data_IF_786094638356
#
_entry.id   IF_786094638356
#
_cell.length_a   1.000
_cell.length_b   1.000
_cell.length_c   1.000
_cell.angle_alpha   90.00
_cell.angle_beta   90.00
_cell.angle_gamma   90.00
#
_symmetry.space_group_name_H-M   'P 1'
#
loop_
_entity.id
_entity.type
_entity.pdbx_description
1 polymer ?
#
# COMPACT_ATOMS: atom_id res chain seq x y z
N UNK A 1 -20.84 -27.95 32.62
CA UNK A 1 -19.92 -27.41 33.01
C UNK A 1 -20.13 -25.89 32.57
N UNK A 2 -20.05 -25.57 33.79
CA UNK A 2 -20.60 -24.21 34.14
C UNK A 2 -19.26 -23.17 33.90
N UNK A 3 -19.46 -21.96 33.22
CA UNK A 3 -18.70 -20.90 33.09
C UNK A 3 -18.77 -19.93 34.61
N UNK A 4 -17.41 -19.55 34.57
CA UNK A 4 -16.91 -18.31 35.78
C UNK A 4 -16.53 -17.36 35.42
N UNK A 5 -16.68 -16.14 34.88
CA UNK A 5 -15.18 -14.82 34.81
C UNK A 5 -14.93 -14.45 35.95
N UNK A 6 -13.69 -13.82 36.16
CA UNK A 6 -13.24 -13.20 36.97
C UNK A 6 -12.46 -11.74 36.24
N UNK A 7 -12.75 -10.75 36.17
CA UNK A 7 -11.87 -9.15 36.50
C UNK A 7 -10.24 -9.50 36.36
N UNK A 8 -9.62 -8.23 35.39
CA UNK A 8 -8.83 -7.32 35.69
C UNK A 8 -8.12 -7.02 37.02
N UNK A 9 -6.85 -6.84 36.88
CA UNK A 9 -5.42 -5.86 37.95
C UNK A 9 -4.67 -5.56 36.73
N UNK A 10 -4.75 -4.42 37.36
CA UNK A 10 -3.96 -3.14 36.81
C UNK A 10 -2.54 -3.00 37.93
N UNK A 11 -1.60 -2.93 37.46
CA UNK A 11 -0.37 -2.12 38.93
C UNK A 11 -0.40 -0.78 38.79
N UNK A 12 0.25 -0.52 39.81
CA UNK A 12 -0.33 1.51 40.48
C UNK A 12 0.69 2.39 39.93
N UNK A 13 -0.21 3.67 40.53
CA UNK A 13 1.36 4.59 39.51
C UNK A 13 1.37 5.19 41.45
N UNK A 14 2.57 5.86 41.31
CA UNK A 14 3.37 6.47 42.57
C UNK A 14 4.58 5.98 42.41
N UNK A 15 6.00 7.00 42.47
CA UNK A 15 6.19 8.33 43.17
C UNK A 15 6.49 9.55 42.42
N UNK A 16 6.92 10.40 42.79
CA UNK A 16 7.14 11.49 43.18
C UNK A 16 8.46 11.55 43.86
N UNK A 17 9.49 11.72 43.19
CA UNK A 17 10.85 12.44 44.22
C UNK A 17 11.66 13.32 43.62
N UNK A 18 11.18 14.67 44.47
CA UNK A 18 12.32 15.71 44.37
C UNK A 18 12.66 16.14 45.27
N UNK A 19 14.15 16.61 44.80
CA UNK A 19 15.18 17.50 45.56
C UNK A 19 15.88 18.79 44.61
N UNK A 20 15.62 19.82 45.45
CA UNK A 20 16.30 20.69 46.08
C UNK A 20 17.66 20.85 45.61
N UNK A 21 18.49 21.72 45.25
CA UNK A 21 18.23 23.30 45.81
C UNK A 21 19.52 24.30 44.60
N UNK A 22 18.87 25.01 44.28
CA UNK A 22 20.02 26.40 44.40
C UNK A 22 21.52 26.82 43.85
N UNK A 23 21.58 27.49 43.00
CA UNK A 23 22.48 28.57 42.59
C UNK A 23 22.65 28.98 41.35
N UNK A 24 23.17 30.55 40.99
CA UNK A 24 22.81 32.07 41.80
C UNK A 24 22.85 32.74 40.30
N UNK A 25 22.52 34.03 40.30
CA UNK A 25 22.62 34.65 39.32
C UNK A 25 23.86 35.55 39.47
N UNK A 26 24.37 36.09 38.66
CA UNK A 26 25.75 37.18 38.37
C UNK A 26 26.66 36.62 37.42
N UNK A 27 27.44 37.79 36.75
CA UNK A 27 27.51 38.84 35.75
C UNK A 27 28.30 38.75 34.46
N UNK A 28 27.94 40.04 33.64
CA UNK A 28 29.33 40.70 32.71
C UNK A 28 30.25 39.95 32.26
N UNK A 29 30.01 40.16 30.58
CA UNK A 29 31.14 39.77 29.59
C UNK A 29 31.00 40.38 28.18
N UNK A 30 31.38 41.58 27.96
CA UNK A 30 30.79 41.90 26.39
C UNK A 30 31.86 41.29 25.75
N UNK A 31 31.70 40.94 24.07
CA UNK A 31 32.56 41.61 23.29
C UNK A 31 32.59 40.11 21.92
N UNK A 32 32.68 41.28 20.78
CA UNK A 32 33.45 40.67 19.44
C UNK A 32 32.65 39.70 18.64
N UNK A 33 32.63 40.61 17.45
CA UNK A 33 32.32 40.18 15.86
C UNK A 33 32.93 39.19 15.36
N UNK A 34 32.57 38.81 14.26
CA UNK A 34 33.11 38.06 13.16
C UNK A 34 33.00 36.46 13.31
N UNK A 35 32.74 35.82 12.52
CA UNK A 35 33.57 34.92 11.78
C UNK A 35 32.45 34.67 10.35
N UNK A 36 32.63 34.74 9.25
CA UNK A 36 31.72 34.51 8.19
C UNK A 36 32.63 33.14 7.52
N UNK A 37 31.77 31.77 8.01
CA UNK A 37 31.87 30.56 7.38
C UNK A 37 30.25 30.05 6.33
N UNK A 38 30.09 29.60 5.46
CA UNK A 38 28.69 28.52 5.37
C UNK A 38 28.21 28.66 4.48
N UNK A 39 29.08 29.50 3.09
CA UNK A 39 28.38 29.95 1.79
C UNK A 39 28.61 28.40 1.09
N UNK A 40 27.74 27.98 1.24
CA UNK A 40 27.83 26.22 0.54
C UNK A 40 28.13 24.63 0.94
N UNK A 41 26.86 24.16 1.95
CA UNK A 41 26.49 23.14 1.95
C UNK A 41 24.81 23.33 2.63
N UNK A 42 24.17 23.75 1.50
CA UNK A 42 22.57 23.20 1.61
C UNK A 42 22.93 21.80 0.51
N UNK A 43 23.46 21.10 1.74
CA UNK A 43 23.20 19.62 1.11
C UNK A 43 22.09 18.98 0.99
N UNK A 44 21.62 19.21 0.03
CA UNK A 44 20.58 18.62 -0.33
C UNK A 44 19.79 17.57 0.50
N UNK A 45 18.56 18.71 1.41
CA UNK A 45 17.14 17.79 2.04
C UNK A 45 16.71 17.74 0.63
N UNK A 46 16.57 17.56 -0.47
CA UNK A 46 15.23 16.32 -1.19
C UNK A 46 14.21 15.86 -0.28
N UNK A 47 13.48 17.17 0.16
CA UNK A 47 12.41 17.04 0.72
C UNK A 47 11.80 15.30 0.40
N UNK A 48 11.67 14.27 1.41
CA UNK A 48 11.26 12.88 1.06
C UNK A 48 9.69 13.18 0.88
N UNK A 49 8.69 14.13 0.82
CA UNK A 49 7.49 14.69 0.14
C UNK A 49 7.86 14.11 -1.43
N UNK A 50 8.86 14.29 -2.00
CA UNK A 50 8.36 14.31 -3.61
C UNK A 50 8.53 13.06 -3.91
N UNK A 51 9.16 11.82 -3.32
CA UNK A 51 9.15 11.07 -3.68
C UNK A 51 8.32 9.67 -2.99
N UNK A 52 7.80 10.22 -1.89
CA UNK A 52 6.80 9.53 -1.33
C UNK A 52 5.18 9.24 -2.17
N UNK A 53 5.06 8.12 -2.23
CA UNK A 53 3.89 7.95 -3.40
C UNK A 53 2.60 7.09 -2.37
N UNK A 54 2.90 6.72 -1.35
CA UNK A 54 1.86 6.26 -0.35
C UNK A 54 2.73 5.77 1.12
N UNK A 55 1.73 5.29 1.86
CA UNK A 55 1.67 5.35 3.52
C UNK A 55 0.38 4.46 4.17
N UNK A 56 1.18 3.52 4.86
CA UNK A 56 0.72 2.39 5.41
C UNK A 56 -0.63 3.00 6.79
N UNK A 57 -1.79 3.08 6.78
CA UNK A 57 -2.03 3.44 7.54
C UNK A 57 -3.03 2.15 8.37
N UNK A 58 -3.63 1.89 9.51
CA UNK A 58 -4.57 0.81 10.30
C UNK A 58 -5.50 0.90 9.62
N UNK A 59 -5.92 1.41 7.95
CA UNK A 59 -7.12 1.60 7.70
C UNK A 59 -6.59 1.44 6.15
N UNK A 60 -5.34 0.95 5.91
CA UNK A 60 -4.99 0.70 4.85
C UNK A 60 -4.04 1.08 3.89
N UNK A 61 -3.55 1.35 2.88
CA UNK A 61 -3.15 2.22 2.07
C UNK A 61 -3.56 3.38 1.49
N UNK A 62 -3.00 4.58 2.37
CA UNK A 62 -2.98 5.73 1.26
C UNK A 62 -1.69 6.84 0.52
N UNK A 63 -2.54 6.81 -0.19
CA UNK A 63 -1.87 7.38 -1.75
C UNK A 63 -1.61 8.87 -1.69
N UNK A 64 -0.17 8.82 -1.95
CA UNK A 64 -0.16 10.81 -1.08
C UNK A 64 0.68 11.15 -2.96
N UNK A 65 1.07 12.82 -2.57
CA UNK A 65 1.30 13.20 -4.03
C UNK A 65 1.26 12.92 -5.58
N UNK A 66 2.38 12.18 -6.41
CA UNK A 66 1.62 12.11 -7.75
C UNK A 66 0.39 10.70 -7.80
N UNK A 67 0.20 9.68 -7.04
CA UNK A 67 -0.45 8.46 -7.02
C UNK A 67 -1.81 9.36 -6.41
N UNK A 68 -2.08 10.37 -5.36
CA UNK A 68 -2.69 10.95 -4.63
C UNK A 68 -4.49 10.92 -5.61
N UNK A 69 -3.89 11.44 -6.63
CA UNK A 69 -5.26 11.27 -7.93
C UNK A 69 -6.23 9.88 -8.01
N UNK A 70 -5.47 8.82 -8.14
CA UNK A 70 -5.66 7.85 -8.83
C UNK A 70 -6.00 7.04 -7.35
N UNK A 71 -5.90 7.30 -6.17
CA UNK A 71 -6.25 6.08 -5.14
C UNK A 71 -8.13 6.06 -5.91
N UNK A 72 -9.00 7.04 -5.59
CA UNK A 72 -10.01 6.92 -5.99
C UNK A 72 -10.28 5.67 -7.38
N UNK A 73 -9.67 5.79 -8.52
CA UNK A 73 -9.45 4.73 -9.30
C UNK A 73 -9.24 3.27 -8.78
N UNK A 74 -8.47 3.27 -8.44
CA UNK A 74 -7.90 1.88 -8.22
C UNK A 74 -9.22 1.28 -6.73
N UNK A 75 -9.62 2.31 -5.67
CA UNK A 75 -10.39 1.33 -4.91
C UNK A 75 -11.59 1.86 -5.43
N UNK A 76 -12.19 2.42 -6.27
CA UNK A 76 -12.95 2.05 -7.19
C UNK A 76 -13.25 1.07 -8.27
N UNK A 77 -11.72 0.41 -8.82
CA UNK A 77 -11.85 -1.19 -9.36
C UNK A 77 -12.06 -2.40 -8.86
N UNK A 78 -11.57 -2.14 -7.43
CA UNK A 78 -11.11 -3.07 -6.19
C UNK A 78 -12.96 -3.35 -5.69
N UNK A 79 -13.83 -2.20 -5.90
CA UNK A 79 -15.27 -2.35 -5.20
C UNK A 79 -15.91 -3.21 -6.73
N UNK A 80 -15.27 -2.96 -8.12
CA UNK A 80 -15.80 -3.01 -9.17
C UNK A 80 -15.44 -4.91 -9.37
N UNK A 81 -14.39 -5.27 -9.22
CA UNK A 81 -14.23 -6.46 -8.83
C UNK A 81 -14.49 -7.21 -7.88
N UNK A 82 -14.78 -6.66 -6.68
CA UNK A 82 -15.87 -7.87 -5.72
C UNK A 82 -16.91 -7.96 -6.18
N UNK A 83 -17.83 -6.20 -7.10
CA UNK A 83 -18.81 -6.82 -7.28
C UNK A 83 -19.04 -8.16 -8.01
N UNK A 84 -18.26 -7.64 -9.34
CA UNK A 84 -18.48 -8.84 -10.27
C UNK A 84 -18.20 -10.27 -9.77
N UNK A 85 -17.32 -10.81 -8.86
CA UNK A 85 -17.36 -11.83 -8.42
C UNK A 85 -18.53 -11.91 -7.66
N UNK A 86 -19.38 -11.29 -6.74
CA UNK A 86 -20.42 -11.69 -5.68
C UNK A 86 -21.45 -11.66 -6.99
N UNK A 87 -21.95 -11.08 -7.95
CA UNK A 87 -22.69 -11.30 -8.80
C UNK A 87 -22.35 -12.31 -9.71
N UNK A 88 -21.00 -12.85 -10.10
CA UNK A 88 -21.19 -13.79 -11.42
C UNK A 88 -20.88 -13.21 -12.42
N UNK A 89 -20.91 -11.38 -12.77
CA UNK A 89 -20.27 -10.78 -14.07
C UNK A 89 -18.94 -11.11 -14.17
N UNK A 90 -18.49 -10.64 -15.72
CA UNK A 90 -17.45 -10.47 -16.19
C UNK A 90 -16.54 -9.00 -15.45
N UNK A 91 -15.39 -9.71 -15.03
CA UNK A 91 -14.25 -8.21 -14.56
C UNK A 91 -13.97 -7.67 -15.62
N UNK A 92 -13.80 -6.10 -14.75
CA UNK A 92 -13.15 -4.99 -15.53
C UNK A 92 -11.53 -5.15 -16.56
N UNK A 93 -11.95 -4.41 -17.77
CA UNK A 93 -11.61 -4.49 -19.01
C UNK A 93 -9.43 -4.04 -17.80
N UNK A 94 -9.43 -2.87 -17.05
CA UNK A 94 -8.25 -3.13 -16.67
C UNK A 94 -7.79 -4.56 -15.84
N UNK A 95 -8.29 -5.49 -15.52
CA UNK A 95 -7.76 -6.35 -14.61
C UNK A 95 -7.08 -7.35 -16.17
N UNK A 96 -7.16 -6.85 -17.46
CA UNK A 96 -6.29 -7.65 -18.30
C UNK A 96 -4.35 -6.91 -18.60
N UNK A 97 -4.63 -5.51 -18.13
CA UNK A 97 -3.36 -4.81 -17.93
C UNK A 97 -2.81 -4.65 -16.88
N UNK A 98 -3.38 -4.88 -16.02
CA UNK A 98 -2.69 -4.44 -14.45
C UNK A 98 -1.41 -5.54 -14.21
N UNK A 99 -0.63 -5.68 -13.49
CA UNK A 99 0.46 -6.33 -12.81
C UNK A 99 -0.59 -7.02 -11.78
N UNK A 100 -0.18 -8.34 -11.51
CA UNK A 100 -1.23 -9.50 -10.68
C UNK A 100 -1.81 -9.58 -10.19
N UNK A 101 -3.08 -8.40 -10.98
CA UNK A 101 -3.94 -8.41 -10.88
C UNK A 101 -5.14 -10.14 -10.51
N UNK A 102 -4.51 -11.27 -11.20
CA UNK A 102 -4.85 -12.65 -11.30
C UNK A 102 -4.94 -12.87 -9.69
N UNK A 103 -3.61 -12.26 -8.77
CA UNK A 103 -3.65 -12.70 -7.87
C UNK A 103 -4.90 -12.23 -6.87
N UNK A 104 -4.92 -10.87 -7.11
CA UNK A 104 -5.93 -10.29 -5.89
C UNK A 104 -7.47 -10.92 -6.34
N UNK A 105 -7.53 -11.32 -7.60
CA UNK A 105 -8.92 -11.98 -7.90
C UNK A 105 -8.96 -12.79 -7.33
N UNK A 106 -7.71 -14.22 -7.77
CA UNK A 106 -8.05 -15.10 -7.03
C UNK A 106 -8.56 -15.08 -5.45
N UNK A 107 -7.48 -14.44 -4.63
CA UNK A 107 -7.69 -13.97 -3.38
C UNK A 107 -9.08 -13.75 -2.92
N UNK A 108 -9.58 -12.46 -3.75
CA UNK A 108 -11.14 -12.27 -3.57
C UNK A 108 -11.64 -13.77 -3.95
N UNK A 109 -12.11 -14.42 -4.86
CA UNK A 109 -12.65 -15.79 -5.05
C UNK A 109 -12.38 -16.56 -4.09
N UNK A 110 -11.67 -16.70 -3.68
CA UNK A 110 -11.03 -17.42 -2.12
C UNK A 110 -12.07 -16.87 -1.01
N UNK A 111 -12.01 -15.45 -0.88
CA UNK A 111 -12.31 -15.35 0.52
C UNK A 111 -14.33 -15.29 0.23
N UNK A 112 -14.53 -15.04 -1.03
CA UNK A 112 -16.03 -15.27 -1.63
C UNK A 112 -16.98 -16.73 -0.91
N UNK A 113 -16.06 -17.64 -1.55
CA UNK A 113 -16.07 -19.29 -1.44
C UNK A 113 -16.15 -19.23 0.11
N UNK A 114 -14.69 -18.97 1.05
CA UNK A 114 -14.55 -19.77 2.36
C UNK A 114 -16.16 -18.59 3.28
N UNK A 115 -16.27 -17.34 2.71
CA UNK A 115 -17.44 -16.22 3.57
C UNK A 115 -18.73 -17.24 2.97
N UNK A 116 -19.10 -18.03 2.06
CA UNK A 116 -20.32 -18.43 1.81
C UNK A 116 -20.29 -19.53 1.99
N UNK A 117 -18.90 -20.44 2.33
CA UNK A 117 -19.19 -21.76 3.09
C UNK A 117 -19.56 -21.65 4.79
N UNK A 118 -18.62 -20.39 5.37
CA UNK A 118 -18.78 -20.15 6.93
C UNK A 118 -20.25 -20.04 7.12
N UNK A 119 -21.43 -19.18 6.46
CA UNK A 119 -22.61 -19.43 6.77
C UNK A 119 -23.23 -19.29 5.53
N UNK A 120 -24.75 -19.94 5.10
CA UNK A 120 -25.89 -20.23 5.96
C UNK A 120 -25.64 -18.72 6.21
N UNK A 121 -26.09 -17.76 6.27
CA UNK A 121 -26.18 -16.54 6.31
C UNK A 121 -27.25 -16.25 5.34
N UNK A 122 -29.07 -16.37 6.06
CA UNK A 122 -29.93 -16.19 5.43
C UNK A 122 -29.87 -15.29 4.43
N UNK A 123 -29.46 -15.31 2.94
CA UNK A 123 -30.27 -14.73 2.36
C UNK A 123 -29.52 -13.10 2.11
N UNK A 124 -28.11 -12.73 2.02
CA UNK A 124 -28.05 -11.59 2.14
C UNK A 124 -27.94 -10.52 0.55
N UNK A 125 -28.46 -9.49 0.94
CA UNK A 125 -28.11 -8.58 -0.74
C UNK A 125 -26.92 -8.45 -1.28
N UNK A 126 -26.38 -8.57 -2.53
CA UNK A 126 -25.41 -8.48 -3.09
C UNK A 126 -23.97 -7.19 -2.32
N UNK A 127 -24.88 -6.16 -2.19
CA UNK A 127 -24.38 -4.99 -1.61
C UNK A 127 -23.69 -5.51 -0.40
N UNK A 128 -24.31 -5.38 0.74
CA UNK A 128 -24.41 -6.68 2.07
C UNK A 128 -22.94 -7.18 1.70
N UNK A 129 -22.85 -8.22 0.64
CA UNK A 129 -21.87 -9.40 0.60
C UNK A 129 -20.82 -8.55 -0.10
N UNK A 130 -20.81 -7.37 -1.04
CA UNK A 130 -19.94 -6.43 -1.55
C UNK A 130 -19.00 -5.74 -0.74
N UNK A 131 -19.95 -5.21 0.37
CA UNK A 131 -19.19 -4.14 1.51
C UNK A 131 -18.53 -5.57 2.69
N UNK A 132 -18.87 -6.75 3.03
CA UNK A 132 -17.69 -7.50 3.82
C UNK A 132 -16.94 -8.24 2.88
N UNK A 133 -16.87 -8.78 1.80
CA UNK A 133 -15.88 -8.96 0.94
C UNK A 133 -14.81 -8.16 0.57
N UNK A 134 -15.04 -6.40 0.19
CA UNK A 134 -14.28 -5.60 0.54
C UNK A 134 -13.24 -5.24 1.63
N UNK A 135 -14.48 -5.04 2.72
CA UNK A 135 -13.47 -5.73 4.40
C UNK A 135 -12.44 -6.64 4.70
N UNK A 136 -12.79 -7.72 4.21
CA UNK A 136 -11.84 -8.97 4.47
C UNK A 136 -10.90 -9.19 3.05
N UNK A 137 -10.79 -8.29 1.97
CA UNK A 137 -9.68 -8.16 1.01
C UNK A 137 -8.92 -6.94 1.12
N UNK A 138 -9.39 -5.97 2.05
CA UNK A 138 -8.68 -4.54 2.31
C UNK A 138 -7.00 -4.65 2.16
N UNK A 139 -6.68 -5.97 2.84
CA UNK A 139 -5.23 -6.27 3.13
C UNK A 139 -4.68 -6.61 1.43
N UNK A 140 -4.93 -7.54 0.90
CA UNK A 140 -4.79 -8.29 -0.04
C UNK A 140 -4.82 -7.27 -0.98
N UNK A 141 -5.92 -6.41 -1.16
CA UNK A 141 -6.12 -5.33 -2.25
C UNK A 141 -4.01 -4.48 -1.83
N UNK A 142 -4.50 -3.97 -0.67
CA UNK A 142 -2.72 -3.32 -0.11
C UNK A 142 -2.03 -4.14 -0.57
N UNK A 143 -1.42 -5.31 -0.60
CA UNK A 143 -0.73 -5.97 -0.87
C UNK A 143 -0.15 -6.04 -2.27
N UNK A 144 -1.00 -6.07 -3.35
CA UNK A 144 -1.51 -6.28 -4.56
C UNK A 144 -1.30 -4.71 -5.37
N UNK A 145 -1.64 -3.54 -4.47
CA UNK A 145 -1.15 -2.31 -4.57
C UNK A 145 0.81 -2.04 -5.40
N UNK A 146 0.72 -2.66 -4.07
CA UNK A 146 2.45 -2.57 -3.87
C UNK A 146 2.71 -3.40 -5.20
N UNK A 147 3.08 -4.44 -5.28
CA UNK A 147 3.04 -5.74 -6.07
C UNK A 147 3.20 -4.98 -7.69
N UNK A 148 1.86 -4.09 -7.63
CA UNK A 148 1.52 -3.62 -8.94
C UNK A 148 2.44 -2.53 -9.08
N UNK A 149 2.28 -1.36 -8.53
CA UNK A 149 3.35 -0.54 -8.41
C UNK A 149 4.63 -1.01 -8.75
N UNK A 150 5.26 -1.69 -8.15
CA UNK A 150 6.44 -2.43 -7.94
C UNK A 150 7.22 -2.88 -9.40
N UNK A 151 6.23 -3.61 -10.09
CA UNK A 151 5.94 -4.17 -11.48
C UNK A 151 5.93 -3.15 -12.37
N UNK A 152 5.28 -2.04 -12.34
CA UNK A 152 5.00 -0.82 -12.79
C UNK A 152 6.50 0.30 -13.03
N UNK A 153 6.90 0.13 -12.01
CA UNK A 153 8.12 1.20 -11.88
C UNK A 153 9.37 0.43 -12.14
N UNK A 154 9.29 -0.77 -12.39
CA UNK A 154 10.42 -1.54 -12.77
C UNK A 154 11.73 -2.06 -11.49
N UNK A 155 10.65 -2.58 -10.65
CA UNK A 155 11.36 -2.56 -9.57
C UNK A 155 11.90 -1.58 -8.15
N UNK A 156 11.58 -0.15 -8.67
CA UNK A 156 12.34 0.86 -8.55
C UNK A 156 11.21 1.66 -7.10
N UNK A 157 10.06 0.69 -6.56
CA UNK A 157 9.18 1.15 -5.86
C UNK A 157 9.94 0.49 -4.47
N UNK A 158 10.53 1.27 -3.03
CA UNK A 158 10.81 0.86 -1.75
C UNK A 158 9.98 0.91 -1.07
N UNK A 159 9.98 0.37 0.18
CA UNK A 159 9.59 0.08 1.32
C UNK A 159 10.01 0.66 2.77
N UNK A 160 9.51 1.73 3.17
CA UNK A 160 10.94 2.20 4.17
C UNK A 160 9.76 2.30 5.58
N UNK A 161 10.18 1.88 6.67
CA UNK A 161 9.89 1.60 7.90
C UNK A 161 10.05 3.17 8.64
N UNK A 162 8.69 3.76 8.90
CA UNK A 162 8.97 5.25 9.21
C UNK A 162 9.49 4.75 10.63
N UNK A 163 10.66 5.58 11.01
CA UNK A 163 11.06 6.04 12.11
C UNK A 163 10.34 6.99 13.10
N UNK A 164 9.38 7.44 12.82
CA UNK A 164 8.28 8.30 13.40
C UNK A 164 7.03 8.03 13.70
N UNK A 165 6.41 7.45 14.17
CA UNK A 165 5.32 7.89 14.89
C UNK A 165 4.26 6.94 14.20
N UNK A 166 3.21 6.58 15.01
CA UNK A 166 1.65 5.95 14.83
C UNK A 166 1.62 5.29 12.78
N UNK A 167 2.18 5.74 12.13
CA UNK A 167 2.36 5.30 10.70
C UNK A 167 3.45 4.32 10.38
N UNK A 168 3.08 2.74 10.25
CA UNK A 168 4.06 2.02 9.99
C UNK A 168 4.75 2.02 9.22
N UNK A 169 4.34 2.43 7.80
CA UNK A 169 5.57 2.02 6.59
C UNK A 169 5.22 3.24 5.85
N UNK A 170 6.41 3.52 4.57
CA UNK A 170 5.87 4.50 3.68
C UNK A 170 6.51 3.46 2.20
N UNK A 171 5.96 3.96 1.38
CA UNK A 171 6.46 3.80 0.07
C UNK A 171 7.02 4.61 -1.16
N UNK A 172 8.03 4.23 -1.54
CA UNK A 172 8.92 5.75 -1.94
C UNK A 172 9.11 5.09 -3.22
N UNK A 173 9.05 6.01 -4.76
CA UNK A 173 9.41 5.96 -6.07
C UNK A 173 10.51 6.70 -6.16
N UNK A 174 11.67 6.67 -6.83
CA UNK A 174 12.26 7.65 -7.63
C UNK A 174 11.77 8.34 -8.69
N UNK A 175 11.27 7.87 -9.66
CA UNK A 175 10.14 8.82 -10.55
C UNK A 175 8.27 8.09 -10.37
N UNK A 176 8.33 9.19 -9.18
CA UNK A 176 6.72 8.84 -8.84
C UNK A 176 5.96 9.80 -9.95
N UNK A 177 6.33 10.68 -10.54
CA UNK A 177 5.08 11.00 -11.99
C UNK A 177 4.95 10.01 -12.86
N UNK A 178 6.35 9.28 -13.69
CA UNK A 178 6.30 8.05 -14.65
C UNK A 178 5.46 7.01 -14.16
N UNK A 179 5.49 7.07 -12.83
CA UNK A 179 4.79 5.65 -11.91
C UNK A 179 3.21 6.20 -12.16
N UNK A 180 3.16 7.38 -11.88
CA UNK A 180 1.26 7.54 -12.19
C UNK A 180 0.83 7.38 -13.03
N UNK A 181 1.67 7.86 -14.36
CA UNK A 181 1.28 8.21 -15.38
C UNK A 181 1.42 6.59 -16.38
N UNK A 182 2.00 5.79 -15.67
CA UNK A 182 1.66 4.29 -15.89
C UNK A 182 0.71 3.80 -15.55
N UNK A 183 0.61 3.69 -14.26
CA UNK A 183 -0.67 3.26 -13.35
C UNK A 183 -1.99 3.75 -14.42
N UNK A 184 -2.12 5.06 -14.61
CA UNK A 184 -3.10 5.64 -15.20
C UNK A 184 -3.64 4.84 -16.42
N UNK A 185 -2.51 4.61 -17.45
CA UNK A 185 -2.54 4.21 -18.34
C UNK A 185 -2.90 2.75 -18.49
N UNK A 186 -2.50 1.66 -17.33
CA UNK A 186 -2.92 0.66 -17.18
C UNK A 186 -4.39 0.32 -16.37
N UNK A 187 -4.77 1.65 -15.31
CA UNK A 187 -6.22 1.46 -15.17
C UNK A 187 -7.13 1.97 -16.51
N UNK A 188 -6.85 2.35 -17.81
CA UNK A 188 -7.34 2.89 -18.56
C UNK A 188 -7.96 1.39 -19.89
N UNK A 189 -7.08 0.49 -19.11
CA UNK A 189 -7.15 -0.77 -19.76
C UNK A 189 -6.36 -0.96 -21.27
N UNK A 190 -5.23 0.05 -21.30
CA UNK A 190 -4.03 0.03 -22.09
C UNK A 190 -2.47 -0.83 -21.49
N UNK A 191 -2.29 -1.27 -22.68
CA UNK A 191 -1.14 -2.33 -22.37
C UNK A 191 0.11 -1.09 -22.45
N UNK A 192 0.82 -1.55 -20.99
CA UNK A 192 2.05 -0.60 -21.21
C UNK A 192 3.50 -1.73 -21.63
N UNK A 193 4.71 -1.62 -22.06
CA UNK A 193 5.28 -2.54 -21.97
C UNK A 193 6.77 -2.16 -20.82
N UNK A 194 6.19 -3.51 -20.11
CA UNK A 194 6.34 -3.78 -18.46
C UNK A 194 7.99 -3.65 -18.99
N UNK A 195 9.15 -2.95 -18.05
CA UNK A 195 10.85 -3.94 -18.04
C UNK A 195 10.62 -5.06 -17.74
N UNK A 196 11.01 -6.20 -18.86
CA UNK A 196 11.12 -7.41 -18.62
C UNK A 196 12.61 -7.22 -17.46
N UNK A 197 12.04 -8.18 -16.35
CA UNK A 197 13.11 -8.41 -15.19
C UNK A 197 13.73 -9.64 -16.58
N UNK A 198 15.17 -9.27 -16.72
CA UNK A 198 16.06 -10.22 -17.98
C UNK A 198 16.14 -11.63 -16.88
N UNK A 199 15.77 -11.78 -15.29
CA UNK A 199 15.45 -13.00 -15.17
C UNK A 199 14.26 -13.93 -14.82
N UNK A 200 13.12 -13.05 -15.31
CA UNK A 200 11.85 -13.65 -15.23
C UNK A 200 11.93 -13.58 -16.66
N UNK A 201 12.44 -14.97 -17.12
CA UNK A 201 12.13 -16.18 -18.11
C UNK A 201 10.48 -15.94 -18.80
N UNK A 202 10.54 -15.58 -19.98
CA UNK A 202 9.12 -15.61 -20.58
C UNK A 202 8.45 -16.77 -20.10
N UNK A 203 7.41 -17.03 -20.01
CA UNK A 203 6.76 -18.22 -19.93
C UNK A 203 6.46 -18.50 -21.22
N UNK A 204 6.75 -19.68 -21.82
CA UNK A 204 6.85 -19.67 -22.91
C UNK A 204 5.64 -20.42 -23.81
N UNK A 205 4.82 -19.52 -23.49
CA UNK A 205 3.08 -19.84 -24.14
C UNK A 205 3.17 -19.57 -25.80
N UNK A 206 3.46 -18.68 -26.25
CA UNK A 206 3.62 -18.26 -27.51
C UNK A 206 4.22 -19.80 -28.75
N UNK A 207 5.18 -20.15 -28.01
CA UNK A 207 6.30 -21.66 -29.07
C UNK A 207 4.76 -22.76 -29.17
N UNK A 208 4.11 -23.01 -28.39
CA UNK A 208 3.35 -24.07 -28.49
C UNK A 208 2.04 -23.79 -29.69
N UNK A 209 1.79 -22.78 -30.13
CA UNK A 209 0.74 -22.44 -30.69
C UNK A 209 1.19 -22.64 -32.30
N UNK A 210 2.32 -22.62 -32.38
CA UNK A 210 3.20 -22.40 -33.72
C UNK A 210 3.68 -24.03 -34.40
N UNK A 211 3.71 -25.14 -33.23
CA UNK A 211 4.49 -26.41 -33.56
C UNK A 211 3.04 -27.67 -33.88
N UNK A 212 2.11 -26.49 -33.39
CA UNK A 212 0.48 -27.70 -33.78
C UNK A 212 0.23 -27.03 -35.03
N UNK A 213 0.51 -26.42 -35.70
CA UNK A 213 0.51 -26.01 -37.27
C UNK A 213 1.10 -26.59 -38.76
N UNK A 214 2.30 -26.96 -37.95
CA UNK A 214 3.68 -27.29 -39.03
C UNK A 214 3.30 -29.05 -38.70
N UNK A 215 2.33 -29.86 -38.11
CA UNK A 215 2.02 -31.18 -37.83
C UNK A 215 0.61 -31.65 -38.25
N UNK A 216 -0.23 -30.54 -39.07
CA UNK A 216 -1.38 -31.10 -40.06
C UNK A 216 -0.94 -31.46 -41.35
#
# INVERSE_FOLDING_TARGET
MVLAARHQILPPVASLDSDFESNLDREFGEGSDASMTGGGDAAVWASPATHQVAELSDRGVVFLGALEPLDARLRGLHRRIVSAVVRGDSLPIACETLPEMDHLVARIEVEWNETMRDGSRRDPDPEQWSRCLLAATEEGFTAWCFASLCELSGGGLIRIDADRGESGEAWIADEPGLLAEDLATALDGDRISLAVDPLRRPETSDFQRTLVRQAS
#
